data_IF_238327789338
#
_entry.id   IF_238327789338
#
_cell.length_a   1.000
_cell.length_b   1.000
_cell.length_c   1.000
_cell.angle_alpha   90.00
_cell.angle_beta   90.00
_cell.angle_gamma   90.00
#
_symmetry.space_group_name_H-M   'P 1'
#
loop_
_entity.id
_entity.type
_entity.pdbx_description
1 polymer ?
#
# COMPACT_ATOMS: atom_id res chain seq x y z
N UNK A 1 20.11 -34.48 3.86
CA UNK A 1 19.25 -33.57 4.59
C UNK A 1 18.63 -32.56 3.87
N UNK A 2 17.33 -33.30 3.64
CA UNK A 2 16.19 -33.21 2.74
C UNK A 2 15.25 -31.68 2.77
N UNK A 3 15.54 -30.81 2.16
CA UNK A 3 14.48 -29.50 2.36
C UNK A 3 13.18 -29.79 2.30
N UNK A 4 12.25 -29.82 3.22
CA UNK A 4 10.93 -29.81 2.71
C UNK A 4 10.41 -28.78 2.17
N UNK A 5 10.02 -28.61 0.77
CA UNK A 5 9.12 -28.03 0.21
C UNK A 5 8.16 -27.82 0.57
N UNK A 6 7.69 -26.41 1.07
CA UNK A 6 6.54 -25.92 1.49
C UNK A 6 5.73 -25.53 0.42
N UNK A 7 4.70 -26.39 0.21
CA UNK A 7 3.25 -26.50 -1.11
C UNK A 7 2.61 -25.10 -0.67
N UNK A 8 3.18 -24.08 -0.93
CA UNK A 8 1.82 -22.65 -0.88
C UNK A 8 1.04 -23.30 -2.09
N UNK A 9 0.00 -24.13 -1.12
CA UNK A 9 -1.36 -24.64 -2.42
C UNK A 9 -2.36 -24.38 -1.22
N UNK A 10 -2.21 -23.68 -0.58
CA UNK A 10 -3.16 -23.14 0.72
C UNK A 10 -3.72 -21.81 0.23
N UNK A 11 -5.00 -21.13 -0.90
CA UNK A 11 -5.56 -20.27 -0.38
C UNK A 11 -6.11 -19.72 0.99
N UNK A 12 -5.30 -18.68 1.59
CA UNK A 12 -5.59 -18.81 2.79
C UNK A 12 -7.25 -18.44 2.72
N UNK A 13 -8.04 -19.01 3.87
CA UNK A 13 -9.26 -18.49 4.34
C UNK A 13 -9.36 -16.84 4.57
N UNK A 14 -9.98 -16.08 2.99
CA UNK A 14 -9.94 -14.75 3.06
C UNK A 14 -11.31 -14.29 3.54
N UNK A 15 -11.37 -14.76 4.95
CA UNK A 15 -12.68 -14.73 6.04
C UNK A 15 -13.02 -13.38 5.80
N UNK A 16 -12.01 -12.34 6.12
CA UNK A 16 -11.94 -10.84 6.37
C UNK A 16 -12.42 -9.67 4.82
N UNK A 17 -11.51 -10.86 4.37
CA UNK A 17 -11.23 -9.94 2.93
C UNK A 17 -12.39 -10.27 1.85
N UNK A 18 -13.57 -9.54 1.73
CA UNK A 18 -14.84 -9.17 1.28
C UNK A 18 -13.86 -8.59 -0.32
N UNK A 19 -14.69 -9.18 -1.68
CA UNK A 19 -14.36 -8.38 -2.81
C UNK A 19 -14.44 -6.97 -2.79
N UNK A 20 -15.38 -5.80 -1.89
CA UNK A 20 -15.26 -5.06 -1.92
C UNK A 20 -14.04 -4.11 -0.64
N UNK A 21 -13.83 -4.70 -0.28
CA UNK A 21 -12.46 -4.74 0.68
C UNK A 21 -11.12 -4.56 -0.18
N UNK A 22 -11.22 -5.59 -0.64
CA UNK A 22 -9.84 -6.02 -2.01
C UNK A 22 -10.27 -5.24 -2.94
N UNK A 23 -11.07 -4.86 -3.57
CA UNK A 23 -11.35 -3.46 -4.59
C UNK A 23 -11.17 -2.15 -4.06
N UNK A 24 -11.42 -1.73 -2.92
CA UNK A 24 -11.43 -0.41 -2.04
C UNK A 24 -9.53 -0.63 -1.91
N UNK A 25 -8.90 -1.70 -1.44
CA UNK A 25 -7.45 -1.74 -1.42
C UNK A 25 -6.80 -1.65 -2.32
N UNK A 26 -7.09 -2.03 -3.55
CA UNK A 26 -6.39 -2.14 -4.74
C UNK A 26 -6.89 -0.56 -5.89
N UNK A 27 -7.55 0.31 -5.39
CA UNK A 27 -7.47 1.69 -5.75
C UNK A 27 -7.28 2.39 -4.94
N UNK A 28 -7.01 2.07 -4.05
CA UNK A 28 -6.39 3.01 -3.09
C UNK A 28 -4.31 3.08 -3.28
N UNK A 29 -4.30 1.94 -3.22
CA UNK A 29 -2.71 1.22 -4.19
C UNK A 29 -2.28 2.51 -5.42
N UNK A 30 -3.68 1.98 -6.62
CA UNK A 30 -3.56 2.40 -7.61
C UNK A 30 -3.53 3.94 -7.45
N UNK A 31 -4.35 4.75 -6.75
CA UNK A 31 -4.29 6.14 -6.78
C UNK A 31 -3.43 6.68 -5.56
N UNK A 32 -2.36 5.88 -5.18
CA UNK A 32 -0.70 6.25 -4.62
C UNK A 32 0.04 6.49 -5.30
N UNK A 33 -0.28 5.21 -6.51
CA UNK A 33 0.86 5.32 -7.75
C UNK A 33 0.83 6.48 -8.26
N UNK A 34 -0.64 6.90 -9.09
CA UNK A 34 -0.94 7.75 -9.74
C UNK A 34 -0.39 9.42 -8.80
N UNK A 35 -0.47 9.25 -7.78
CA UNK A 35 -0.04 10.59 -6.94
C UNK A 35 1.14 10.62 -6.89
N UNK A 36 2.06 9.75 -6.93
CA UNK A 36 3.77 9.78 -7.25
C UNK A 36 3.86 10.35 -8.36
N UNK A 37 3.36 9.47 -9.13
CA UNK A 37 3.75 10.25 -10.36
C UNK A 37 3.33 11.44 -10.99
N UNK A 38 2.42 12.09 -10.48
CA UNK A 38 2.21 13.66 -10.38
C UNK A 38 2.66 14.29 -9.71
N UNK A 39 3.61 13.83 -8.90
CA UNK A 39 4.74 15.13 -7.86
C UNK A 39 5.76 14.88 -8.50
N UNK A 40 6.10 14.06 -9.32
CA UNK A 40 7.29 13.76 -10.20
C UNK A 40 7.43 15.09 -11.30
N UNK A 41 5.95 14.90 -11.98
CA UNK A 41 5.60 15.76 -13.08
C UNK A 41 5.60 17.32 -12.52
N UNK A 42 4.75 17.54 -11.11
CA UNK A 42 5.13 19.04 -10.33
C UNK A 42 6.36 19.35 -10.41
N UNK A 43 7.32 18.30 -9.61
CA UNK A 43 8.99 18.70 -9.75
C UNK A 43 9.51 19.03 -10.95
N UNK A 44 9.21 18.28 -12.12
CA UNK A 44 9.89 18.53 -13.51
C UNK A 44 9.66 19.77 -13.65
N UNK A 45 8.01 20.34 -13.45
CA UNK A 45 7.34 21.59 -13.99
C UNK A 45 8.33 23.04 -12.70
N UNK A 46 8.92 22.54 -12.16
CA UNK A 46 9.59 23.42 -11.04
C UNK A 46 8.28 24.23 -10.02
N UNK A 47 7.04 23.36 -10.32
CA UNK A 47 6.08 23.23 -9.13
C UNK A 47 5.86 23.14 -7.95
N UNK A 48 6.72 22.26 -7.24
CA UNK A 48 7.55 21.65 -6.09
C UNK A 48 8.62 21.28 -6.39
N UNK A 49 9.71 21.65 -4.99
CA UNK A 49 10.96 22.05 -4.74
C UNK A 49 11.99 20.59 -4.34
N UNK A 50 11.08 19.19 -3.85
CA UNK A 50 11.42 18.44 -3.14
C UNK A 50 10.01 17.06 -3.48
N UNK A 51 11.01 15.70 -3.50
CA UNK A 51 9.63 15.02 -4.04
C UNK A 51 10.36 13.54 -3.66
N UNK A 52 9.88 13.08 -2.42
CA UNK A 52 10.25 11.66 -1.95
C UNK A 52 9.37 10.75 -2.34
N UNK A 53 9.47 9.77 -3.13
CA UNK A 53 8.91 9.14 -4.21
C UNK A 53 8.13 7.74 -2.90
N UNK A 54 6.97 7.43 -2.73
CA UNK A 54 6.84 6.06 -2.13
C UNK A 54 6.28 4.84 -3.28
N UNK A 55 6.79 4.89 -4.29
CA UNK A 55 6.38 3.91 -5.16
C UNK A 55 7.03 2.50 -4.54
N UNK A 56 6.36 1.45 -4.81
CA UNK A 56 6.55 0.27 -4.03
C UNK A 56 6.19 0.06 -2.52
N UNK A 57 5.91 1.02 -1.99
CA UNK A 57 5.14 1.03 -0.57
C UNK A 57 3.55 1.09 -0.27
N UNK A 58 3.05 0.84 -1.68
CA UNK A 58 1.82 1.03 -1.43
C UNK A 58 0.62 -0.24 -1.17
N UNK A 59 1.00 -1.46 -0.85
CA UNK A 59 0.33 -2.52 -0.51
C UNK A 59 0.65 -2.43 0.81
N UNK A 60 2.01 -2.10 1.16
CA UNK A 60 2.23 -1.91 3.00
C UNK A 60 1.37 -1.43 3.76
N UNK A 61 1.60 -0.04 2.67
CA UNK A 61 0.97 1.25 3.95
C UNK A 61 -0.63 0.85 3.93
N UNK A 62 -1.01 0.34 2.64
CA UNK A 62 -2.85 -0.02 2.75
C UNK A 62 -2.93 -1.12 3.92
N UNK A 63 -1.97 -1.95 3.44
CA UNK A 63 -2.15 -2.95 4.92
C UNK A 63 -2.34 -2.32 6.09
N UNK A 64 -1.32 -1.82 6.51
CA UNK A 64 -1.28 -1.02 8.07
C UNK A 64 -2.42 -0.29 8.38
N UNK A 65 -3.14 0.32 7.12
CA UNK A 65 -4.31 1.51 7.22
C UNK A 65 -5.21 0.53 7.83
N UNK A 66 -5.24 -0.49 7.28
CA UNK A 66 -6.60 -1.23 6.58
C UNK A 66 -6.55 -2.28 8.37
N UNK A 67 -5.65 -2.26 9.24
CA UNK A 67 -5.45 -3.07 10.32
C UNK A 67 -5.88 -1.87 11.90
N UNK A 68 -5.61 -0.71 11.36
CA UNK A 68 -5.91 0.63 12.49
C UNK A 68 -7.20 0.92 12.79
N UNK A 69 -7.42 1.48 13.70
CA UNK A 69 -8.97 2.11 14.05
C UNK A 69 -9.07 3.18 13.63
N UNK A 70 -9.42 4.01 13.02
CA UNK A 70 -9.89 5.17 12.74
C UNK A 70 -10.62 6.01 13.50
N UNK A 71 -9.77 7.15 14.01
CA UNK A 71 -10.28 8.58 15.18
C UNK A 71 -9.95 7.68 16.85
N UNK A 72 -8.89 6.60 16.86
CA UNK A 72 -8.13 5.92 18.33
C UNK A 72 -6.94 5.41 18.30
N UNK A 73 -6.52 4.91 16.76
CA UNK A 73 -5.07 4.83 17.00
C UNK A 73 -4.45 5.59 15.86
N UNK A 74 -2.76 5.62 16.60
CA UNK A 74 -1.80 7.08 15.86
C UNK A 74 -0.82 6.74 15.10
N UNK A 75 -0.28 7.18 13.92
CA UNK A 75 0.90 7.21 13.43
C UNK A 75 2.13 7.90 13.67
N UNK A 76 3.06 7.27 13.80
CA UNK A 76 4.42 8.09 14.01
C UNK A 76 5.07 7.82 12.22
N UNK A 77 4.70 8.77 11.97
CA UNK A 77 5.43 8.65 10.22
C UNK A 77 6.42 9.43 9.82
N UNK A 78 7.15 9.21 8.56
CA UNK A 78 8.56 9.57 8.04
C UNK A 78 8.09 9.54 6.58
N UNK A 79 8.97 10.78 6.04
CA UNK A 79 9.13 11.28 4.91
C UNK A 79 8.65 9.80 3.71
#
# INVERSE_FOLDING_TARGET
MATKEHEITATPQLGEYTPERLLAAYRTMVTARYLDEQEIILKRQSKTFFQISGAGHEAVQVAIASHLRTSHDWFYLYY
#
